data_IF_897903771868
#
_entry.id   IF_897903771868
#
_cell.length_a   1.000
_cell.length_b   1.000
_cell.length_c   1.000
_cell.angle_alpha   90.00
_cell.angle_beta   90.00
_cell.angle_gamma   90.00
#
_symmetry.space_group_name_H-M   'P 1'
#
loop_
_entity.id
_entity.type
_entity.pdbx_description
1 polymer ?
#
# COMPACT_ATOMS: atom_id res chain seq x y z
N UNK A 1 7.42 -18.39 -21.99
CA UNK A 1 6.68 -17.35 -21.54
C UNK A 1 5.30 -17.58 -21.47
N UNK A 2 4.60 -18.25 -22.28
CA UNK A 2 2.65 -18.12 -21.89
C UNK A 2 2.31 -18.42 -20.65
N UNK A 3 2.49 -18.75 -20.06
CA UNK A 3 2.33 -19.25 -18.36
C UNK A 3 2.42 -17.74 -17.81
N UNK A 4 3.24 -17.08 -17.98
CA UNK A 4 3.52 -16.25 -16.57
C UNK A 4 2.50 -14.90 -17.45
N UNK A 5 2.59 -15.02 -18.63
CA UNK A 5 1.71 -14.08 -19.29
C UNK A 5 0.24 -14.02 -18.46
N UNK A 6 -0.26 -15.49 -18.61
CA UNK A 6 -1.59 -15.68 -17.94
C UNK A 6 -1.52 -15.50 -16.15
N UNK A 7 -0.48 -15.72 -15.66
CA UNK A 7 -0.57 -15.73 -14.24
C UNK A 7 -0.70 -13.84 -13.76
N UNK A 8 0.13 -13.00 -14.42
CA UNK A 8 0.28 -11.77 -14.57
C UNK A 8 -1.17 -11.60 -14.95
N UNK A 9 -1.88 -11.44 -16.11
CA UNK A 9 -3.28 -11.12 -15.89
C UNK A 9 -4.22 -11.02 -15.29
N UNK A 10 -3.94 -12.62 -14.72
CA UNK A 10 -4.93 -12.61 -13.25
C UNK A 10 -4.53 -11.92 -12.09
N UNK A 11 -3.65 -11.61 -12.27
CA UNK A 11 -2.87 -11.08 -10.69
C UNK A 11 -3.23 -9.58 -11.18
N UNK A 12 -2.99 -8.76 -12.15
CA UNK A 12 -3.71 -7.66 -12.63
C UNK A 12 -5.50 -7.56 -12.66
N UNK A 13 -6.10 -8.82 -12.61
CA UNK A 13 -6.97 -8.64 -12.81
C UNK A 13 -7.87 -8.53 -11.33
N UNK A 14 -6.79 -9.47 -10.45
CA UNK A 14 -7.40 -9.36 -8.61
C UNK A 14 -7.07 -7.89 -8.24
N UNK A 15 -5.74 -7.48 -8.97
CA UNK A 15 -5.73 -5.92 -8.18
C UNK A 15 -6.53 -4.79 -8.86
N UNK A 16 -7.36 -4.80 -10.01
CA UNK A 16 -8.17 -4.29 -10.36
C UNK A 16 -9.59 -4.40 -9.51
N UNK A 17 -9.82 -6.10 -9.21
CA UNK A 17 -10.73 -6.21 -8.35
C UNK A 17 -10.61 -5.63 -6.96
N UNK A 18 -9.21 -5.52 -6.20
CA UNK A 18 -8.84 -5.34 -4.92
C UNK A 18 -9.43 -3.62 -5.06
N UNK A 19 -9.13 -3.06 -6.31
CA UNK A 19 -8.55 -1.68 -6.05
C UNK A 19 -10.43 -1.07 -6.14
N UNK A 20 -10.90 -1.93 -7.10
CA UNK A 20 -12.75 -1.31 -7.34
C UNK A 20 -13.68 -1.90 -6.61
N UNK A 21 -13.70 -2.98 -6.38
CA UNK A 21 -14.42 -4.36 -5.03
C UNK A 21 -13.83 -3.65 -3.77
N UNK A 22 -12.79 -4.11 -3.02
CA UNK A 22 -12.41 -4.09 -1.94
C UNK A 22 -12.44 -2.29 -1.27
N UNK A 23 -11.66 -1.78 -2.25
CA UNK A 23 -11.93 -0.10 -2.03
C UNK A 23 -13.42 0.42 -2.19
N UNK A 24 -14.54 0.24 -2.99
CA UNK A 24 -15.84 0.31 -3.29
C UNK A 24 -16.48 0.01 -1.72
N UNK A 25 -16.16 -1.11 -1.73
CA UNK A 25 -16.69 -1.44 0.02
C UNK A 25 -15.98 -0.78 1.46
N UNK A 26 -15.06 -0.51 1.56
CA UNK A 26 -14.42 -0.08 2.72
C UNK A 26 -14.97 1.50 2.40
N UNK A 27 -15.17 1.92 1.80
CA UNK A 27 -15.47 3.31 1.22
C UNK A 27 -16.90 3.25 1.60
N UNK A 28 -17.50 2.46 1.17
CA UNK A 28 -18.99 2.33 1.78
C UNK A 28 -19.64 1.90 3.12
N UNK A 29 -18.42 1.27 3.73
CA UNK A 29 -18.55 1.10 5.40
C UNK A 29 -17.55 2.41 6.15
N UNK A 30 -16.97 2.82 5.40
CA UNK A 30 -16.57 4.65 5.84
C UNK A 30 -15.34 4.30 6.90
N UNK A 31 -14.55 3.17 6.41
CA UNK A 31 -14.01 2.54 6.98
C UNK A 31 -12.37 2.96 7.41
N UNK A 32 -12.10 3.90 8.32
CA UNK A 32 -11.02 4.40 8.70
C UNK A 32 -9.57 3.38 8.08
N UNK A 33 -9.21 1.89 8.21
CA UNK A 33 -8.28 1.10 7.66
C UNK A 33 -8.56 1.28 6.22
N UNK A 34 -9.54 1.84 5.33
CA UNK A 34 -9.43 1.70 3.67
C UNK A 34 -7.78 1.59 3.30
N UNK A 35 -7.22 2.64 3.80
CA UNK A 35 -6.06 2.54 2.68
C UNK A 35 -4.60 1.35 3.41
N UNK A 36 -4.91 0.87 4.14
CA UNK A 36 -3.88 -0.31 4.47
C UNK A 36 -4.33 -1.43 4.41
N UNK A 37 -5.50 -1.66 4.03
CA UNK A 37 -6.42 -2.94 3.74
C UNK A 37 -5.98 -3.18 1.68
N UNK A 38 -6.20 -1.58 1.42
CA UNK A 38 -6.52 -1.69 0.09
C UNK A 38 -4.95 -1.63 -0.58
N UNK A 39 -4.36 -0.58 0.39
CA UNK A 39 -2.63 -0.33 -0.04
C UNK A 39 -1.95 -1.61 -0.24
N UNK A 40 -2.02 -2.73 0.88
CA UNK A 40 -1.78 -3.93 1.33
C UNK A 40 -1.96 -5.27 0.14
N UNK A 41 -3.10 -4.69 -0.19
CA UNK A 41 -3.46 -5.93 -1.19
C UNK A 41 -2.83 -5.04 -2.63
N UNK A 42 -2.46 -4.37 -2.97
CA UNK A 42 -1.86 -3.66 -4.15
C UNK A 42 -0.35 -3.91 -4.09
N UNK A 43 0.57 -3.69 -2.60
CA UNK A 43 1.83 -4.05 -2.67
C UNK A 43 2.02 -5.54 -2.79
N UNK A 44 1.47 -6.08 -2.13
CA UNK A 44 1.02 -7.85 -2.38
C UNK A 44 1.04 -8.03 -4.32
N UNK A 45 0.16 -8.05 -4.84
CA UNK A 45 -0.55 -8.16 -6.28
C UNK A 45 1.02 -7.39 -6.89
N UNK A 46 1.34 -5.97 -6.98
CA UNK A 46 2.22 -5.74 -7.93
C UNK A 46 3.87 -6.06 -7.36
N UNK A 47 4.23 -6.75 -6.36
CA UNK A 47 5.34 -7.45 -6.09
C UNK A 47 5.36 -8.94 -7.26
N UNK A 48 3.76 -9.52 -6.90
CA UNK A 48 3.96 -10.82 -7.81
C UNK A 48 3.60 -10.72 -9.20
N UNK A 49 3.19 -9.28 -9.74
CA UNK A 49 4.04 -8.89 -11.01
C UNK A 49 4.92 -8.82 -11.33
N UNK A 50 5.80 -8.39 -10.90
CA UNK A 50 6.83 -8.00 -10.73
C UNK A 50 7.65 -9.68 -10.60
N UNK A 51 7.65 -10.04 -9.83
CA UNK A 51 8.24 -11.25 -9.83
C UNK A 51 7.62 -12.33 -11.30
N UNK A 52 7.12 -12.26 -11.60
CA UNK A 52 6.84 -13.10 -12.81
C UNK A 52 6.98 -12.66 -13.31
N UNK A 53 7.72 -10.95 -13.81
CA UNK A 53 7.45 -10.38 -15.00
C UNK A 53 9.24 -10.46 -15.66
N UNK A 54 9.33 -10.60 -17.01
CA UNK A 54 10.75 -10.10 -17.08
C UNK A 54 11.21 -9.06 -17.03
N UNK A 55 10.22 -7.97 -17.97
CA UNK A 55 10.52 -6.23 -17.31
C UNK A 55 9.49 -5.90 -16.94
N UNK A 56 9.89 -5.83 -15.41
CA UNK A 56 9.22 -5.52 -14.52
C UNK A 56 8.82 -4.19 -14.31
N UNK A 57 9.11 -2.93 -14.96
CA UNK A 57 8.94 -1.75 -15.26
C UNK A 57 7.51 -1.76 -16.12
N UNK A 58 7.77 -2.22 -17.29
CA UNK A 58 7.00 -2.50 -18.56
C UNK A 58 5.57 -3.14 -17.95
N UNK A 59 5.97 -4.24 -17.29
CA UNK A 59 4.72 -5.03 -16.94
C UNK A 59 3.76 -4.49 -16.02
N UNK A 60 4.36 -3.74 -14.81
CA UNK A 60 3.75 -3.24 -13.77
C UNK A 60 2.97 -1.78 -14.49
N UNK A 61 3.50 -1.14 -15.14
CA UNK A 61 2.52 0.05 -16.28
C UNK A 61 2.23 0.03 -17.17
N UNK A 62 2.25 -1.72 -17.63
CA UNK A 62 0.98 -1.92 -18.31
C UNK A 62 -0.36 -2.47 -17.50
N UNK A 63 -0.32 -3.03 -16.83
CA UNK A 63 -0.66 -3.79 -14.89
C UNK A 63 -1.79 -2.23 -14.72
N UNK A 64 -0.91 -1.19 -14.38
CA UNK A 64 -1.42 -0.27 -13.71
C UNK A 64 -2.48 0.30 -14.95
N UNK A 65 -2.22 0.41 -15.99
CA UNK A 65 -3.29 1.23 -17.20
C UNK A 65 -4.37 0.33 -16.74
N UNK A 66 -4.70 -0.93 -16.83
CA UNK A 66 -5.42 -2.01 -16.72
C UNK A 66 -6.63 -1.55 -15.61
N UNK A 67 -5.96 -1.78 -14.63
CA UNK A 67 -6.30 -1.21 -13.28
C UNK A 67 -6.85 -0.02 -13.09
N UNK A 68 -6.33 0.85 -13.67
CA UNK A 68 -7.08 1.92 -13.61
C UNK A 68 -8.25 2.20 -14.75
N UNK A 69 -8.09 1.26 -15.78
CA UNK A 69 -9.29 1.56 -16.74
C UNK A 69 -10.86 0.93 -15.84
N UNK A 70 -9.92 -0.31 -15.19
CA UNK A 70 -11.38 -0.96 -14.04
C UNK A 70 -11.92 0.03 -13.18
N UNK A 71 -10.32 0.39 -12.59
CA UNK A 71 -11.28 1.18 -11.36
C UNK A 71 -12.45 2.49 -11.98
N UNK A 72 -11.93 2.93 -13.01
CA UNK A 72 -12.49 4.12 -13.39
C UNK A 72 -14.14 3.83 -14.07
N UNK A 73 -14.23 2.28 -14.61
CA UNK A 73 -15.54 1.89 -15.13
C UNK A 73 -16.34 1.05 -14.02
N UNK A 74 -15.68 0.39 -12.88
CA UNK A 74 -16.70 0.42 -11.52
C UNK A 74 -16.94 1.36 -10.64
N UNK A 75 -16.15 2.27 -10.54
CA UNK A 75 -16.40 3.11 -9.31
C UNK A 75 -15.98 4.82 -9.72
N UNK A 76 -16.25 5.30 -11.08
CA UNK A 76 -15.88 6.53 -10.99
C UNK A 76 -15.96 7.67 -10.58
N UNK A 77 -17.31 7.50 -9.17
CA UNK A 77 -17.13 8.53 -8.29
C UNK A 77 -16.09 8.06 -6.87
N UNK A 78 -15.16 7.47 -7.21
CA UNK A 78 -13.94 7.00 -6.05
C UNK A 78 -13.16 8.86 -6.08
N UNK A 79 -12.78 8.83 -4.82
CA UNK A 79 -12.14 9.74 -4.52
C UNK A 79 -10.89 9.98 -5.41
N UNK A 80 -10.86 11.26 -6.06
CA UNK A 80 -9.21 11.62 -6.69
C UNK A 80 -7.82 10.88 -5.70
N UNK A 81 -7.91 11.24 -4.68
CA UNK A 81 -6.88 11.05 -3.97
C UNK A 81 -7.05 8.97 -4.13
N UNK A 82 -7.96 8.15 -4.21
CA UNK A 82 -7.32 6.60 -4.49
C UNK A 82 -6.71 6.34 -5.79
N UNK A 83 -7.18 7.27 -6.53
CA UNK A 83 -6.35 7.04 -7.93
C UNK A 83 -4.74 7.46 -8.18
N UNK A 84 -4.62 8.49 -7.60
CA UNK A 84 -3.11 8.74 -7.53
C UNK A 84 -2.44 7.92 -5.99
N UNK A 85 -3.28 7.88 -5.37
CA UNK A 85 -2.49 6.39 -4.55
C UNK A 85 -2.17 5.30 -5.11
N UNK A 86 -3.27 4.45 -6.04
CA UNK A 86 -2.65 3.25 -6.64
C UNK A 86 -1.88 3.68 -7.91
N UNK A 87 -1.85 4.95 -8.26
CA UNK A 87 -0.74 5.25 -9.38
C UNK A 87 1.05 5.13 -8.91
N UNK A 88 0.97 5.92 -7.38
CA UNK A 88 2.16 6.13 -7.10
C UNK A 88 2.41 4.46 -6.52
N UNK A 89 2.02 3.97 -5.92
CA UNK A 89 2.25 2.40 -5.42
C UNK A 89 2.45 1.74 -6.46
N UNK A 90 2.11 1.31 -8.02
CA UNK A 90 2.65 1.19 -9.00
C UNK A 90 4.27 1.72 -9.67
N UNK A 91 3.89 3.13 -9.82
CA UNK A 91 5.24 3.78 -9.97
C UNK A 91 6.62 3.57 -8.83
N UNK A 92 5.72 3.40 -7.65
CA UNK A 92 6.92 3.23 -6.93
C UNK A 92 7.49 1.74 -6.94
N UNK A 93 6.93 0.81 -6.81
CA UNK A 93 7.23 -0.64 -7.00
C UNK A 93 7.40 -0.30 -8.42
N UNK A 94 7.15 -0.34 -9.57
CA UNK A 94 8.47 -0.04 -10.75
C UNK A 94 9.82 0.24 -10.74
N UNK A 95 9.88 1.65 -10.14
CA UNK A 95 11.02 1.98 -9.54
C UNK A 95 11.97 1.47 -8.70
N UNK A 96 11.14 1.15 -7.75
CA UNK A 96 12.20 0.20 -6.67
C UNK A 96 12.72 -1.07 -7.09
N UNK A 97 11.60 -1.98 -7.96
CA UNK A 97 11.96 -3.07 -8.26
C UNK A 97 12.64 -3.35 -9.81
N UNK A 98 12.96 -2.53 -10.35
CA UNK A 98 13.74 -2.21 -11.71
C UNK A 98 15.33 -2.03 -11.13
N UNK A 99 14.83 -1.08 -9.99
CA UNK A 99 16.52 -0.67 -9.78
C UNK A 99 17.25 -1.47 -8.55
N UNK A 100 16.38 -1.99 -7.59
CA UNK A 100 16.79 -3.14 -6.83
C UNK A 100 16.10 -4.36 -7.05
N UNK A 101 16.73 -5.18 -6.73
CA UNK A 101 15.66 -6.83 -7.31
C UNK A 101 14.68 -6.77 -6.24
N UNK A 102 14.11 -8.04 -6.47
CA UNK A 102 12.97 -8.50 -5.90
C UNK A 102 14.13 -9.20 -4.47
N UNK A 103 14.29 -7.82 -3.16
CA UNK A 103 14.87 -8.58 -1.93
C UNK A 103 13.73 -7.76 -0.30
N UNK A 104 14.51 -8.37 0.50
CA UNK A 104 13.48 -8.23 1.73
C UNK A 104 13.28 -6.60 1.98
N UNK A 105 15.18 -5.91 1.65
CA UNK A 105 14.73 -4.40 1.85
C UNK A 105 13.88 -3.74 0.92
N UNK A 106 14.05 -4.45 -0.22
CA UNK A 106 13.01 -3.74 -1.29
C UNK A 106 11.63 -3.81 -1.36
N UNK A 107 11.11 -4.72 -0.60
CA UNK A 107 9.83 -4.89 -0.60
C UNK A 107 9.30 -4.12 0.55
N UNK A 108 10.17 -4.79 1.99
CA UNK A 108 9.88 -3.45 2.91
C UNK A 108 10.17 -1.96 2.92
N UNK A 109 10.95 -1.74 2.10
CA UNK A 109 10.89 0.04 1.69
C UNK A 109 9.74 0.36 0.52
N UNK A 110 9.17 -0.25 -0.29
CA UNK A 110 7.73 -0.70 -1.03
C UNK A 110 6.62 -0.06 0.11
N UNK A 111 6.61 -1.29 0.88
CA UNK A 111 5.58 -1.28 2.08
C UNK A 111 5.66 -0.03 2.84
N UNK A 112 7.03 0.12 3.37
CA UNK A 112 6.83 1.50 3.94
C UNK A 112 6.52 3.04 2.89
N UNK A 113 6.91 2.98 2.04
CA UNK A 113 6.75 4.14 1.00
C UNK A 113 5.28 4.22 0.75
N UNK A 114 4.81 3.45 0.40
CA UNK A 114 3.10 3.14 -0.01
C UNK A 114 2.08 3.28 0.83
N UNK A 115 2.50 2.73 2.33
CA UNK A 115 1.59 3.00 3.48
C UNK A 115 2.05 4.03 4.28
N UNK A 116 2.75 5.03 4.28
CA UNK A 116 3.42 5.98 4.97
C UNK A 116 2.37 6.85 3.57
N UNK A 117 2.70 7.28 2.68
CA UNK A 117 2.22 8.31 1.45
C UNK A 117 0.41 7.83 1.59
N UNK A 118 -0.09 6.85 1.48
CA UNK A 118 -1.37 7.01 2.12
C UNK A 118 -1.88 7.49 3.67
N UNK A 119 -1.06 7.27 4.38
CA UNK A 119 -1.27 8.31 5.55
C UNK A 119 -1.46 9.62 5.25
N UNK A 120 0.35 10.47 4.58
CA UNK A 120 -0.18 11.48 4.38
C UNK A 120 -1.05 12.00 3.63
N UNK A 121 -1.32 11.49 2.63
CA UNK A 121 -2.81 11.52 1.62
C UNK A 121 -3.98 12.19 2.87
N UNK A 122 -4.19 11.25 3.41
CA UNK A 122 -5.37 11.55 4.50
C UNK A 122 -4.97 12.58 5.64
N UNK A 123 -3.65 13.13 5.88
CA UNK A 123 -3.52 14.11 6.96
C UNK A 123 -3.69 15.30 5.77
N UNK A 124 -2.95 15.39 4.58
CA UNK A 124 -3.35 16.57 3.84
C UNK A 124 -4.56 17.07 3.42
N UNK A 125 -5.72 15.58 2.86
CA UNK A 125 -6.93 16.24 2.70
C UNK A 125 -7.79 16.70 4.44
N UNK A 126 -7.37 16.21 5.47
CA UNK A 126 -7.76 17.01 6.59
C UNK A 126 -7.37 18.12 6.88
N UNK A 127 -5.99 18.58 6.33
CA UNK A 127 -5.63 20.05 6.52
C UNK A 127 -6.09 20.80 5.26
N UNK A 128 -6.44 20.11 3.88
CA UNK A 128 -7.22 21.03 3.63
C UNK A 128 -8.53 21.80 3.44
N UNK A 129 -9.25 20.26 4.36
CA UNK A 129 -10.47 20.63 4.91
C UNK A 129 -10.66 21.67 6.40
N UNK A 130 -10.08 21.33 6.63
CA UNK A 130 -9.78 22.22 8.25
C UNK A 130 -8.84 23.02 8.31
N UNK A 131 -7.95 23.10 7.36
CA UNK A 131 -7.25 24.37 7.79
C UNK A 131 -6.16 24.10 9.13
N UNK A 132 -5.97 25.48 9.83
CA UNK A 132 -4.81 25.41 10.87
C UNK A 132 -5.69 25.14 11.73
N UNK A 133 -7.44 24.72 12.09
CA UNK A 133 -8.18 25.30 12.62
C UNK A 133 -8.14 23.79 14.05
N UNK A 134 -8.14 22.82 12.84
CA UNK A 134 -8.02 21.26 13.52
C UNK A 134 -6.92 20.92 14.59
N UNK A 135 -5.95 21.05 14.17
CA UNK A 135 -4.34 21.70 14.55
C UNK A 135 -4.46 22.22 15.81
N UNK A 136 -4.99 23.35 15.88
CA UNK A 136 -4.93 24.40 17.14
C UNK A 136 -5.99 23.90 18.00
N UNK A 137 -7.08 23.48 17.91
CA UNK A 137 -8.17 22.82 18.49
C UNK A 137 -7.47 21.57 19.10
N UNK A 138 -6.58 20.62 18.50
CA UNK A 138 -5.89 19.36 18.88
C UNK A 138 -4.52 20.15 19.97
N UNK A 139 -3.97 20.95 19.49
CA UNK A 139 -3.04 21.88 21.09
C UNK A 139 -3.62 22.41 21.93
N UNK A 140 -5.01 23.00 21.69
CA UNK A 140 -5.36 23.57 23.02
C UNK A 140 -6.18 22.50 23.77
N UNK A 141 -6.62 21.18 23.39
CA UNK A 141 -7.04 20.24 24.05
C UNK A 141 -5.77 19.45 24.91
N UNK A 142 -4.67 19.58 24.20
CA UNK A 142 -2.97 19.41 24.53
C UNK A 142 -2.92 19.91 25.96
N UNK A 143 -2.77 21.26 26.01
CA UNK A 143 -2.59 21.97 27.13
C UNK A 143 -3.82 22.11 28.05
N UNK A 144 -5.30 21.71 27.66
CA UNK A 144 -6.04 21.54 28.66
C UNK A 144 -5.54 20.22 29.32
N UNK A 145 -5.63 19.14 29.08
CA UNK A 145 -5.05 18.12 29.68
C UNK A 145 -3.34 17.84 30.38
N UNK A 146 -2.88 18.99 29.88
CA UNK A 146 -1.25 18.78 30.22
C UNK A 146 -1.48 19.97 31.85
N UNK A 147 -2.74 21.00 31.70
CA UNK A 147 -2.72 21.41 32.96
C UNK A 147 -3.59 20.81 33.61
N UNK A 148 -4.24 19.66 33.88
CA UNK A 148 -4.66 18.59 34.49
C UNK A 148 -4.01 17.42 35.06
N UNK A 149 -3.25 17.05 34.00
CA UNK A 149 -2.20 15.83 34.57
C UNK A 149 -0.75 16.02 33.48
N UNK A 150 0.33 16.57 34.94
CA UNK A 150 1.12 17.34 34.46
C UNK A 150 2.11 15.69 33.85
N UNK A 151 1.60 14.66 34.11
CA UNK A 151 2.80 13.38 33.60
C UNK A 151 2.25 13.64 32.04
N UNK A 152 1.32 13.74 31.51
CA UNK A 152 0.69 13.89 30.17
C UNK A 152 1.19 15.22 29.56
N UNK A 153 2.32 15.87 30.30
CA UNK A 153 2.61 17.06 29.19
C UNK A 153 3.34 16.99 28.15
N UNK A 154 2.96 17.78 26.99
CA UNK A 154 3.61 17.43 26.03
C UNK A 154 2.94 15.87 24.87
N UNK A 155 2.89 15.01 25.31
CA UNK A 155 2.34 13.89 25.19
C UNK A 155 1.33 14.21 23.95
N UNK A 156 0.18 14.84 24.06
CA UNK A 156 -0.78 15.22 23.54
C UNK A 156 -0.63 16.57 22.46
N UNK A 157 0.26 16.65 21.79
CA UNK A 157 0.51 17.75 20.25
C UNK A 157 0.09 16.96 19.05
N UNK A 158 -0.58 18.06 18.50
CA UNK A 158 -0.40 18.14 17.10
C UNK A 158 0.26 17.51 16.54
N UNK A 159 1.80 17.12 16.76
CA UNK A 159 3.11 16.98 15.85
C UNK A 159 3.42 15.96 16.58
N UNK A 160 3.12 15.35 17.83
CA UNK A 160 3.26 14.26 18.32
C UNK A 160 2.36 12.94 17.78
N UNK A 161 0.87 13.65 17.52
CA UNK A 161 0.03 12.80 17.40
C UNK A 161 0.31 12.45 15.40
N UNK A 162 0.48 13.69 14.35
CA UNK A 162 0.79 13.17 13.34
C UNK A 162 2.13 12.15 13.19
N UNK A 163 3.43 12.74 14.17
CA UNK A 163 4.73 11.43 14.26
C UNK A 163 4.56 9.92 14.34
N UNK A 164 3.26 9.73 15.46
CA UNK A 164 2.65 8.65 16.20
C UNK A 164 2.18 7.95 14.81
N UNK A 165 1.54 8.73 14.14
CA UNK A 165 0.38 8.48 13.37
C UNK A 165 1.10 8.07 11.92
N UNK A 166 2.73 8.39 11.34
CA UNK A 166 2.72 8.45 10.89
C UNK A 166 4.23 6.97 11.33
N UNK A 167 4.52 6.84 12.30
CA UNK A 167 5.20 5.40 13.24
C UNK A 167 4.40 4.73 12.41
N UNK A 168 3.46 4.20 12.97
CA UNK A 168 2.45 3.24 12.91
C UNK A 168 2.32 2.77 11.20
N UNK A 169 1.88 3.61 10.60
CA UNK A 169 2.33 2.74 8.98
C UNK A 169 3.25 2.60 8.64
N UNK A 170 4.39 3.35 8.97
CA UNK A 170 5.81 2.86 8.86
C UNK A 170 5.68 1.23 9.24
N UNK A 171 5.41 1.20 10.72
CA UNK A 171 6.10 -0.17 11.26
C UNK A 171 5.51 -1.47 10.55
N UNK A 172 3.95 -0.99 9.79
CA UNK A 172 2.92 -1.76 9.44
C UNK A 172 3.75 -2.25 7.80
N UNK A 173 3.75 -0.81 7.76
CA UNK A 173 4.96 -1.37 5.62
C UNK A 173 5.56 -2.24 5.78
N UNK A 174 6.64 -1.94 6.70
CA UNK A 174 7.94 -3.05 7.19
C UNK A 174 7.35 -4.96 7.55
N UNK A 175 6.18 -4.74 8.27
CA UNK A 175 5.49 -6.13 8.47
C UNK A 175 5.42 -6.81 7.43
N UNK A 176 4.35 -5.84 6.96
CA UNK A 176 3.58 -6.47 5.54
C UNK A 176 4.86 -6.42 4.28
N UNK A 177 5.65 -5.36 4.08
CA UNK A 177 7.00 -5.59 3.07
C UNK A 177 7.66 -6.76 3.67
N UNK A 178 7.56 -7.56 4.63
CA UNK A 178 8.73 -8.72 5.51
C UNK A 178 7.63 -10.16 5.15
N UNK A 179 6.47 -9.77 5.43
CA UNK A 179 5.52 -11.37 4.97
C UNK A 179 5.28 -11.52 3.51
N UNK A 180 5.67 -10.36 2.92
CA UNK A 180 4.68 -10.60 1.14
C UNK A 180 6.72 -10.91 0.49
N UNK A 181 7.85 -10.49 1.01
CA UNK A 181 9.36 -11.54 0.74
C UNK A 181 8.91 -12.94 1.25
N UNK A 182 8.49 -13.09 2.54
CA UNK A 182 8.57 -14.33 2.69
C UNK A 182 7.64 -15.43 1.83
N UNK A 183 6.37 -14.96 1.16
CA UNK A 183 5.36 -15.37 0.59
C UNK A 183 6.42 -15.62 -0.58
N UNK A 184 6.92 -14.71 -0.95
CA UNK A 184 7.80 -14.75 -2.40
C UNK A 184 9.00 -16.12 -2.25
N UNK A 185 9.69 -16.17 -1.00
CA UNK A 185 10.74 -17.36 -0.82
C UNK A 185 9.83 -18.65 -0.50
N UNK A 186 8.38 -18.70 0.11
CA UNK A 186 7.56 -19.73 0.12
C UNK A 186 7.26 -20.31 -1.32
N UNK A 187 7.08 -19.38 -2.57
CA UNK A 187 6.58 -19.98 -3.87
C UNK A 187 7.91 -20.22 -4.46
N UNK A 188 9.34 -19.81 -4.31
CA UNK A 188 10.31 -19.95 -4.99
C UNK A 188 11.11 -21.17 -4.36
N UNK A 189 10.73 -21.75 -3.17
CA UNK A 189 11.22 -22.86 -2.39
C UNK A 189 9.97 -24.24 -3.43
N UNK A 190 8.63 -23.95 -3.56
CA UNK A 190 7.93 -25.39 -3.60
C UNK A 190 7.76 -24.81 -5.46
N UNK A 191 8.38 -24.18 -6.33
CA UNK A 191 8.47 -24.03 -7.68
C UNK A 191 9.58 -25.55 -7.44
N UNK A 192 10.65 -25.33 -7.29
CA UNK A 192 11.93 -25.95 -7.00
C UNK A 192 11.36 -27.65 -6.75
N UNK A 193 10.72 -27.85 -5.75
CA UNK A 193 10.41 -29.01 -5.31
C UNK A 193 9.07 -29.49 -6.15
N UNK A 194 8.35 -29.12 -7.42
CA UNK A 194 7.69 -29.57 -8.32
C UNK A 194 8.93 -30.00 -9.26
N UNK A 195 10.11 -29.26 -10.09
CA UNK A 195 10.58 -29.69 -11.05
C UNK A 195 11.91 -31.26 -10.46
N UNK A 196 11.76 -31.34 -9.56
CA UNK A 196 12.89 -32.21 -8.80
C UNK A 196 11.25 -33.65 -8.77
N UNK A 197 10.13 -33.41 -8.14
CA UNK A 197 9.28 -34.45 -8.84
C UNK A 197 8.73 -35.22 -9.48
N UNK A 198 9.11 -34.17 -11.01
CA UNK A 198 8.86 -34.85 -12.12
C UNK A 198 9.77 -35.20 -13.06
N UNK A 199 11.22 -35.27 -12.00
CA UNK A 199 11.99 -36.21 -12.59
C UNK A 199 12.16 -37.54 -11.92
N UNK A 200 11.55 -37.66 -11.05
CA UNK A 200 11.73 -39.50 -10.32
C UNK A 200 10.67 -40.00 -10.54
N UNK A 201 9.69 -40.04 -11.91
CA UNK A 201 8.84 -40.71 -12.29
C UNK A 201 9.57 -40.78 -13.72
#
# INVERSE_FOLDING_TARGET
>A
MQRNSKIISRLTALWALSEAGLGGIMHALQSPFTGLFVGGFAILLVTLIAYFSDNRWETIIRSLLIVMIIKLAVSPHSPPTAYLAVTFQAIMAGAIYSKLRINMWSTMLLGVVTLVESAIQKLLVLWLIYGNSIWKAIDQFGDYITAKMSFMAGLVSSLVLISVYLWIYAIIGIVLGFLIYDMILYLEYNKGNVQYQIKAI
#
